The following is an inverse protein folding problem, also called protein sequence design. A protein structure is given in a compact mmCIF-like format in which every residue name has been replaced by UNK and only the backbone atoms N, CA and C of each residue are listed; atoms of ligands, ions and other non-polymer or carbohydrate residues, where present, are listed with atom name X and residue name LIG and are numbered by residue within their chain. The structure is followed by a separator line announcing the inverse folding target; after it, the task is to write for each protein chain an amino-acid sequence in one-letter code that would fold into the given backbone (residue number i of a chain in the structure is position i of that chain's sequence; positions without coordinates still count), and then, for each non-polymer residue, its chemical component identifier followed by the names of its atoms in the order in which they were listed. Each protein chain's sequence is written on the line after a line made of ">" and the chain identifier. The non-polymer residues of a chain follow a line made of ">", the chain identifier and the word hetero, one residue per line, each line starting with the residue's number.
data_IF_636174504591
#
_entry.id   IF_636174504591
#
_cell.length_a   1.000
_cell.length_b   1.000
_cell.length_c   1.000
_cell.angle_alpha   90.00
_cell.angle_beta   90.00
_cell.angle_gamma   90.00
#
_symmetry.space_group_name_H-M   'P 1'
#
loop_
_entity.id
_entity.type
_entity.pdbx_description
1 polymer ?
#
# COMPACT_ATOMS: atom_id res chain seq x y z
N UNK A 1 -8.00 -17.91 -17.66
CA UNK A 1 -6.90 -18.22 -17.16
C UNK A 1 -5.47 -17.09 -17.64
N UNK A 2 -5.47 -15.86 -16.96
CA UNK A 2 -4.20 -15.50 -16.89
C UNK A 2 -3.75 -15.76 -15.95
N UNK A 3 -2.53 -16.43 -17.08
CA UNK A 3 -0.86 -16.55 -16.04
C UNK A 3 -0.86 -15.39 -16.42
N UNK A 4 -0.74 -14.69 -14.92
CA UNK A 4 0.20 -13.25 -14.90
C UNK A 4 1.82 -13.53 -14.86
N UNK A 5 2.43 -12.91 -16.42
CA UNK A 5 3.96 -13.04 -16.37
C UNK A 5 4.16 -12.40 -15.35
N UNK A 6 5.26 -13.37 -14.51
CA UNK A 6 6.01 -13.58 -13.15
C UNK A 6 7.36 -12.33 -13.79
N UNK A 7 6.62 -11.31 -13.56
CA UNK A 7 7.96 -9.70 -13.48
C UNK A 7 9.17 -10.28 -14.35
N UNK A 8 9.93 -9.42 -14.73
CA UNK A 8 11.51 -9.54 -15.01
C UNK A 8 12.12 -9.33 -13.45
N UNK A 9 11.66 -9.23 -12.44
CA UNK A 9 12.05 -9.37 -11.15
C UNK A 9 12.80 -11.00 -10.90
N UNK A 10 12.36 -11.62 -11.44
CA UNK A 10 12.92 -13.13 -11.34
C UNK A 10 14.20 -13.37 -12.19
N UNK A 11 14.21 -12.57 -13.17
CA UNK A 11 15.94 -12.26 -13.91
C UNK A 11 16.78 -11.31 -13.10
N UNK A 12 16.73 -10.01 -12.61
CA UNK A 12 17.49 -9.64 -11.99
C UNK A 12 17.47 -10.40 -10.31
N UNK A 13 17.05 -10.88 -9.97
CA UNK A 13 17.14 -11.27 -8.53
C UNK A 13 18.36 -12.57 -8.96
N UNK A 14 18.18 -13.42 -9.63
CA UNK A 14 19.17 -14.68 -10.33
C UNK A 14 20.84 -13.97 -10.41
N UNK A 15 20.74 -12.63 -11.12
CA UNK A 15 21.63 -12.12 -11.44
C UNK A 15 22.44 -11.85 -9.96
N UNK A 16 21.63 -11.56 -8.85
CA UNK A 16 22.29 -11.33 -7.46
C UNK A 16 22.91 -12.74 -6.85
N UNK A 17 22.87 -13.81 -7.41
CA UNK A 17 22.73 -14.85 -6.29
C UNK A 17 21.11 -14.97 -5.69
N UNK A 18 20.60 -14.76 -5.72
CA UNK A 18 19.15 -14.57 -5.01
C UNK A 18 18.19 -15.30 -5.55
N UNK A 19 17.99 -16.72 -4.84
CA UNK A 19 16.83 -17.56 -4.81
C UNK A 19 15.46 -17.05 -4.68
N UNK A 20 14.42 -17.04 -5.76
CA UNK A 20 13.19 -16.83 -5.79
C UNK A 20 12.47 -18.08 -5.35
N UNK A 21 11.94 -18.96 -4.59
CA UNK A 21 11.09 -19.98 -4.20
C UNK A 21 9.18 -19.67 -4.16
N UNK A 22 8.20 -20.30 -4.68
CA UNK A 22 7.20 -20.49 -3.69
C UNK A 22 6.83 -20.07 -2.33
N UNK A 23 5.71 -19.56 -2.12
CA UNK A 23 5.59 -19.64 -0.64
C UNK A 23 5.74 -20.38 -0.02
N UNK A 24 4.77 -21.72 -0.67
CA UNK A 24 4.32 -22.42 0.25
C UNK A 24 5.50 -23.57 0.42
N UNK A 25 6.53 -22.76 0.17
CA UNK A 25 8.05 -23.92 0.11
C UNK A 25 8.86 -23.46 1.74
N UNK A 26 8.21 -22.11 2.50
CA UNK A 26 8.79 -21.54 2.94
C UNK A 26 8.71 -22.29 4.45
N UNK A 27 7.82 -23.64 5.25
CA UNK A 27 8.02 -24.08 6.16
C UNK A 27 9.14 -25.30 5.82
N UNK A 28 8.98 -25.81 4.73
CA UNK A 28 10.23 -26.85 4.22
C UNK A 28 11.45 -26.20 4.30
N UNK A 29 11.64 -25.10 3.66
CA UNK A 29 12.65 -24.85 3.83
C UNK A 29 13.34 -24.42 5.18
N UNK A 30 12.67 -23.54 6.03
CA UNK A 30 13.01 -23.78 7.10
C UNK A 30 13.31 -24.93 7.88
N UNK A 31 12.59 -25.91 8.44
CA UNK A 31 12.87 -27.38 8.45
C UNK A 31 14.29 -27.97 7.92
N UNK A 32 14.55 -27.83 6.54
CA UNK A 32 15.92 -27.84 6.21
C UNK A 32 17.07 -27.11 6.02
N UNK A 33 16.59 -25.99 6.99
CA UNK A 33 17.78 -24.91 7.02
C UNK A 33 18.96 -25.58 7.91
N UNK A 34 20.07 -25.61 7.25
CA UNK A 34 21.44 -26.06 8.32
C UNK A 34 22.07 -24.82 8.79
N UNK A 35 22.11 -23.51 8.48
CA UNK A 35 22.82 -22.44 8.84
C UNK A 35 23.11 -22.24 10.00
N UNK A 36 23.87 -21.59 10.66
CA UNK A 36 24.66 -21.14 11.92
C UNK A 36 23.41 -20.82 12.96
N UNK A 37 22.71 -19.77 12.97
CA UNK A 37 21.40 -19.11 13.67
C UNK A 37 20.74 -18.65 13.20
N UNK A 38 18.96 -18.53 13.58
CA UNK A 38 18.03 -17.50 12.79
C UNK A 38 18.06 -16.74 13.75
N UNK A 39 18.07 -15.17 13.80
CA UNK A 39 17.49 -14.16 14.39
C UNK A 39 16.03 -14.44 14.20
N UNK A 40 15.39 -14.03 15.07
CA UNK A 40 13.64 -14.04 15.03
C UNK A 40 13.18 -13.16 15.86
N UNK A 41 11.95 -12.38 15.42
CA UNK A 41 11.50 -11.13 16.36
C UNK A 41 9.64 -12.02 16.31
N UNK A 42 9.80 -12.61 17.75
CA UNK A 42 8.66 -13.92 18.38
C UNK A 42 7.40 -12.84 17.78
N UNK A 43 7.59 -11.42 18.03
CA UNK A 43 6.17 -10.33 18.22
C UNK A 43 5.67 -10.31 16.31
N UNK A 44 6.93 -10.45 15.39
CA UNK A 44 6.31 -10.02 14.10
C UNK A 44 6.11 -11.62 13.46
N UNK A 45 6.23 -12.65 13.98
CA UNK A 45 5.83 -14.30 13.32
C UNK A 45 4.91 -15.02 13.65
N UNK A 46 4.63 -15.63 12.94
CA UNK A 46 3.16 -16.73 12.96
C UNK A 46 3.63 -17.71 13.96
N UNK A 47 3.11 -18.42 14.82
CA UNK A 47 3.36 -19.33 15.50
C UNK A 47 3.51 -20.76 14.98
N UNK A 48 3.10 -20.92 13.37
CA UNK A 48 3.72 -22.01 12.97
C UNK A 48 5.08 -21.91 12.23
N UNK A 49 5.34 -20.76 11.92
CA UNK A 49 6.29 -20.42 11.65
C UNK A 49 7.12 -20.48 12.29
N UNK A 50 7.21 -20.24 14.22
CA UNK A 50 7.93 -20.40 15.21
C UNK A 50 8.07 -21.30 15.63
N UNK A 51 7.09 -22.43 15.01
CA UNK A 51 7.09 -24.05 15.43
C UNK A 51 8.06 -24.68 14.43
N UNK A 52 8.36 -24.31 13.40
CA UNK A 52 8.56 -25.34 12.39
C UNK A 52 10.53 -24.79 12.57
N UNK A 53 10.75 -23.77 13.49
CA UNK A 53 12.18 -23.66 13.41
C UNK A 53 12.79 -24.45 14.58
N UNK A 54 14.19 -24.74 14.21
CA UNK A 54 14.67 -25.54 15.47
C UNK A 54 15.14 -24.71 16.56
N UNK A 55 14.35 -25.00 17.77
CA UNK A 55 14.66 -24.05 18.92
C UNK A 55 16.56 -23.69 18.75
N UNK A 56 17.33 -24.79 19.03
CA UNK A 56 18.34 -24.59 19.05
C UNK A 56 19.00 -23.74 18.36
N UNK A 57 18.65 -23.68 17.27
CA UNK A 57 19.16 -22.33 16.40
C UNK A 57 18.25 -20.85 16.36
N UNK A 58 17.42 -21.08 17.19
CA UNK A 58 16.49 -19.79 16.88
C UNK A 58 16.82 -19.00 18.07
N UNK A 59 17.85 -17.83 17.70
CA UNK A 59 17.75 -15.92 18.82
C UNK A 59 17.02 -15.20 18.13
N UNK A 60 16.84 -15.37 19.42
CA UNK A 60 14.92 -14.06 19.88
C UNK A 60 15.59 -12.68 19.84
N UNK A 61 15.17 -12.19 18.94
CA UNK A 61 16.13 -10.34 19.38
C UNK A 61 15.07 -9.50 17.91
N UNK A 62 15.36 -8.00 17.97
CA UNK A 62 14.77 -7.35 17.22
C UNK A 62 15.32 -7.35 15.75
N UNK A 63 14.43 -7.90 14.38
CA UNK A 63 15.24 -7.80 13.22
C UNK A 63 15.87 -6.55 12.73
N UNK A 64 16.83 -6.42 12.06
CA UNK A 64 17.30 -4.96 11.23
C UNK A 64 16.45 -4.97 10.50
N UNK A 65 16.12 -5.50 9.79
CA UNK A 65 15.39 -5.33 8.52
C UNK A 65 14.42 -4.21 8.69
N UNK A 66 13.73 -3.72 9.37
CA UNK A 66 12.68 -2.73 9.07
C UNK A 66 13.17 -1.24 9.54
N UNK A 67 14.56 -1.42 10.00
CA UNK A 67 15.96 0.10 10.07
C UNK A 67 16.44 0.16 9.15
N UNK A 68 17.03 -0.90 8.05
CA UNK A 68 17.44 -0.83 6.90
C UNK A 68 16.60 -0.55 5.35
N UNK A 69 15.35 -0.79 5.84
CA UNK A 69 14.32 -0.32 4.76
C UNK A 69 13.83 1.07 5.26
N UNK A 70 14.11 1.46 6.09
CA UNK A 70 13.96 2.84 6.85
C UNK A 70 14.60 4.02 5.97
N UNK A 71 15.69 3.62 5.78
CA UNK A 71 17.06 4.24 5.22
C UNK A 71 16.66 3.81 3.57
N UNK A 72 16.26 4.87 2.77
CA UNK A 72 15.86 4.93 1.56
C UNK A 72 17.21 5.02 1.01
N UNK A 73 17.51 4.71 -0.20
CA UNK A 73 18.48 5.10 -0.94
C UNK A 73 18.28 6.02 -2.17
N UNK A 74 19.17 6.56 -2.87
CA UNK A 74 18.75 7.58 -3.89
C UNK A 74 17.98 6.94 -4.96
N UNK A 75 17.69 5.89 -5.09
CA UNK A 75 16.89 5.86 -6.33
C UNK A 75 15.46 5.74 -5.73
N UNK A 76 15.01 4.95 -4.23
CA UNK A 76 14.28 5.11 -3.86
C UNK A 76 13.49 6.34 -3.47
N UNK A 77 14.27 7.49 -2.89
CA UNK A 77 14.01 9.28 -2.72
C UNK A 77 13.79 10.30 -4.31
N UNK A 78 13.93 9.52 -5.62
CA UNK A 78 13.58 9.96 -6.73
C UNK A 78 12.45 9.46 -7.15
N UNK A 79 12.56 8.31 -6.74
CA UNK A 79 10.93 7.40 -7.09
C UNK A 79 9.77 7.81 -6.32
N UNK A 80 9.98 8.13 -4.57
CA UNK A 80 9.12 8.96 -4.37
C UNK A 80 8.62 10.34 -4.35
N UNK A 81 9.50 11.21 -5.16
CA UNK A 81 9.37 12.33 -5.52
C UNK A 81 8.42 12.49 -6.96
N UNK A 82 8.89 11.35 -7.44
CA UNK A 82 8.38 11.17 -9.10
C UNK A 82 6.88 10.45 -8.45
N UNK A 83 6.66 10.08 -7.75
CA UNK A 83 4.82 9.58 -7.57
C UNK A 83 4.45 10.39 -6.94
N UNK A 84 4.93 11.79 -6.35
CA UNK A 84 4.40 12.27 -5.03
C UNK A 84 3.50 13.45 -6.27
N UNK A 85 4.91 13.91 -7.29
CA UNK A 85 4.53 14.56 -8.63
C UNK A 85 3.22 13.87 -9.41
N UNK A 86 3.13 12.54 -9.45
CA UNK A 86 2.05 11.53 -9.89
C UNK A 86 0.59 12.42 -9.61
N UNK A 87 1.00 11.91 -8.31
CA UNK A 87 -0.07 11.65 -7.35
C UNK A 87 -0.92 13.16 -6.99
N UNK A 88 0.11 14.27 -6.83
CA UNK A 88 -0.43 15.78 -7.11
C UNK A 88 -1.04 16.17 -8.26
N UNK A 89 -0.65 15.67 -9.67
CA UNK A 89 -1.44 16.04 -10.94
C UNK A 89 -2.82 15.50 -10.94
N UNK A 90 -3.14 14.21 -10.30
CA UNK A 90 -4.13 13.62 -9.55
C UNK A 90 -5.54 14.12 -8.71
N UNK A 91 -4.20 14.55 -7.78
CA UNK A 91 -5.22 15.51 -6.73
C UNK A 91 -5.50 16.96 -7.20
N UNK A 92 -4.50 17.58 -7.99
CA UNK A 92 -5.14 18.69 -8.04
C UNK A 92 -6.42 18.87 -9.87
N UNK A 93 -6.03 17.56 -10.22
CA UNK A 93 -7.79 17.63 -11.35
C UNK A 93 -8.73 16.96 -10.62
N UNK A 94 -8.47 16.20 -9.33
CA UNK A 94 -9.54 15.91 -8.12
C UNK A 94 -10.20 17.68 -8.05
N UNK A 95 -9.34 18.26 -7.36
CA UNK A 95 -9.91 19.36 -6.90
C UNK A 95 -10.83 20.10 -7.70
N UNK A 96 -10.01 20.47 -9.12
CA UNK A 96 -10.86 21.37 -10.14
C UNK A 96 -11.94 20.76 -10.34
N UNK A 97 -12.28 19.55 -10.51
CA UNK A 97 -13.74 18.72 -10.77
C UNK A 97 -14.34 18.94 -9.93
N UNK A 98 -14.23 18.79 -8.35
CA UNK A 98 -14.79 18.44 -6.89
C UNK A 98 -16.06 19.47 -7.01
N UNK A 99 -15.73 20.72 -6.57
CA UNK A 99 -16.38 22.04 -6.59
C UNK A 99 -17.48 22.04 -7.35
N UNK A 100 -17.36 22.00 -8.75
CA UNK A 100 -18.56 22.14 -9.66
C UNK A 100 -19.30 21.47 -9.92
N UNK A 101 -18.76 19.93 -9.40
CA UNK A 101 -19.20 18.28 -9.81
C UNK A 101 -20.47 17.93 -8.17
N UNK A 102 -20.17 18.42 -6.93
CA UNK A 102 -20.48 18.87 -5.91
C UNK A 102 -21.90 19.92 -6.36
N UNK A 103 -21.19 21.00 -6.72
CA UNK A 103 -22.72 21.94 -6.63
C UNK A 103 -23.75 21.49 -8.07
N UNK A 104 -22.96 21.13 -8.57
CA UNK A 104 -24.16 19.67 -9.42
C UNK A 104 -25.22 18.97 -8.44
N UNK A 105 -24.88 18.25 -7.75
CA UNK A 105 -25.87 17.55 -6.51
C UNK A 105 -25.87 16.34 -6.86
N UNK A 106 -24.76 15.51 -7.15
CA UNK A 106 -24.90 14.14 -7.86
C UNK A 106 -23.68 13.17 -7.01
N UNK A 107 -23.11 13.94 -6.59
CA UNK A 107 -21.69 13.54 -5.50
C UNK A 107 -22.03 12.83 -4.56
N UNK A 108 -21.72 11.94 -4.32
CA UNK A 108 -21.39 11.14 -2.78
C UNK A 108 -19.98 10.74 -2.19
N UNK A 109 -20.22 10.36 -1.15
CA UNK A 109 -18.72 9.94 -0.51
C UNK A 109 -18.20 8.81 -1.63
N UNK A 110 -18.93 7.66 -1.69
CA UNK A 110 -17.74 6.50 -2.63
C UNK A 110 -17.73 7.45 -4.20
N UNK A 111 -18.55 7.95 -4.63
CA UNK A 111 -18.47 8.82 -6.13
C UNK A 111 -17.17 9.66 -5.88
N UNK A 112 -16.85 10.67 -4.88
CA UNK A 112 -15.83 10.90 -4.79
C UNK A 112 -14.25 10.02 -4.87
N UNK A 113 -14.65 8.91 -3.87
CA UNK A 113 -13.31 7.64 -3.57
C UNK A 113 -13.47 7.73 -5.41
N UNK A 114 -14.24 7.20 -5.77
CA UNK A 114 -14.17 6.08 -7.07
C UNK A 114 -13.46 7.52 -8.42
N UNK A 115 -13.97 8.46 -8.03
CA UNK A 115 -13.36 10.14 -8.78
C UNK A 115 -11.53 10.10 -8.61
N UNK A 116 -11.51 9.95 -7.38
CA UNK A 116 -10.06 10.50 -6.49
C UNK A 116 -9.18 9.20 -8.02
N UNK A 117 -10.07 8.00 -7.39
CA UNK A 117 -9.05 6.41 -7.69
C UNK A 117 -8.81 6.56 -9.30
N UNK A 118 -9.99 7.16 -10.01
CA UNK A 118 -9.83 7.25 -11.64
C UNK A 118 -8.89 7.95 -11.94
N UNK A 119 -8.40 8.90 -11.45
CA UNK A 119 -7.87 9.93 -11.54
C UNK A 119 -6.02 9.47 -11.53
N UNK A 120 -5.99 8.57 -10.29
CA UNK A 120 -4.70 8.33 -10.06
C UNK A 120 -4.33 7.05 -11.28
N UNK A 121 -5.65 6.37 -11.69
CA UNK A 121 -4.94 5.34 -12.68
C UNK A 121 -5.02 5.61 -13.39
N UNK A 122 -5.34 6.99 -14.51
CA UNK A 122 -4.24 7.79 -15.28
C UNK A 122 -3.02 8.01 -15.49
N UNK A 123 -2.45 8.08 -14.21
CA UNK A 123 -0.98 7.84 -14.16
C UNK A 123 -0.15 7.24 -14.26
N UNK A 124 0.86 8.16 -14.82
CA UNK A 124 2.53 6.73 -15.33
C UNK A 124 2.31 5.22 -14.07
N UNK A 125 2.60 4.28 -14.08
CA UNK A 125 3.32 3.32 -12.96
C UNK A 125 2.24 3.10 -11.87
N UNK A 126 1.30 3.71 -11.72
CA UNK A 126 -0.13 3.59 -11.14
C UNK A 126 -0.17 1.61 -10.99
N UNK A 127 -0.01 1.15 -9.76
CA UNK A 127 -0.64 -0.47 -9.55
C UNK A 127 -1.85 -0.57 -8.44
N UNK A 128 -2.18 0.70 -7.72
CA UNK A 128 -3.47 0.49 -7.27
C UNK A 128 -3.28 1.89 -6.00
N UNK A 129 -4.26 1.64 -5.15
CA UNK A 129 -4.38 2.46 -4.25
C UNK A 129 -3.35 1.79 -2.85
N UNK A 130 -2.63 3.26 -2.29
CA UNK A 130 -2.22 2.33 -0.96
C UNK A 130 -2.85 2.03 0.19
N UNK A 131 -4.01 2.19 0.68
CA UNK A 131 -4.90 2.00 1.32
C UNK A 131 -6.40 2.38 1.01
N UNK A 132 -7.40 1.40 1.66
CA UNK A 132 -8.75 1.57 1.27
C UNK A 132 -9.05 3.36 1.83
N UNK A 133 -9.51 4.44 0.78
CA UNK A 133 -9.73 5.28 0.88
C UNK A 133 -10.87 6.19 1.44
N UNK A 134 -10.83 6.92 2.39
CA UNK A 134 -11.10 7.35 3.27
C UNK A 134 -11.94 8.87 2.57
N UNK A 135 -13.38 8.84 2.45
CA UNK A 135 -14.23 10.15 2.50
C UNK A 135 -15.21 10.15 3.18
N UNK A 136 -14.90 11.31 4.39
CA UNK A 136 -16.05 11.65 5.78
C UNK A 136 -16.59 13.16 5.22
N UNK A 137 -17.46 13.30 4.74
CA UNK A 137 -18.38 14.28 4.64
C UNK A 137 -19.14 14.90 6.28
N UNK A 138 -19.03 16.10 6.86
CA UNK A 138 -19.44 16.16 8.13
C UNK A 138 -19.10 15.47 8.94
N UNK A 139 -20.41 14.93 9.95
CA UNK A 139 -19.78 14.15 10.73
C UNK A 139 -19.43 12.48 10.93
N UNK A 140 -19.57 12.33 9.22
CA UNK A 140 -18.41 11.29 8.97
C UNK A 140 -17.08 11.46 8.54
N UNK A 141 -16.17 12.52 9.09
CA UNK A 141 -15.24 12.95 9.16
C UNK A 141 -14.39 12.90 10.43
N UNK A 142 -15.49 12.95 11.26
CA UNK A 142 -14.55 12.83 12.58
C UNK A 142 -14.89 11.34 12.99
N UNK A 143 -14.90 10.18 12.37
CA UNK A 143 -15.05 9.02 12.19
C UNK A 143 -13.30 8.38 11.79
N UNK A 144 -12.77 7.89 12.66
CA UNK A 144 -11.25 7.28 12.60
C UNK A 144 -11.37 6.50 11.62
N UNK A 145 -10.62 5.86 10.85
CA UNK A 145 -10.69 4.86 9.84
C UNK A 145 -12.47 4.97 9.13
N UNK A 146 -13.12 5.58 8.42
CA UNK A 146 -14.22 5.52 8.15
C UNK A 146 -14.37 5.10 6.77
N UNK A 147 -15.43 4.43 6.42
CA UNK A 147 -14.90 3.68 5.42
C UNK A 147 -16.55 3.76 5.03
N UNK A 148 -17.01 4.40 4.01
CA UNK A 148 -18.27 4.80 3.30
C UNK A 148 -18.95 3.12 2.33
N UNK A 149 -19.66 2.59 2.94
CA UNK A 149 -20.29 1.99 2.54
C UNK A 149 -21.36 1.59 1.73
N UNK A 150 -22.62 1.33 0.83
CA UNK A 150 -23.97 1.61 0.25
C UNK A 150 -24.78 2.00 1.57
N UNK A 151 -24.75 1.55 2.52
CA UNK A 151 -25.61 1.42 3.44
C UNK A 151 -25.08 3.06 4.31
N UNK A 152 -24.47 3.70 4.20
CA UNK A 152 -23.66 4.93 4.79
C UNK A 152 -23.37 5.86 3.79
N UNK A 153 -23.13 5.59 3.02
CA UNK A 153 -22.73 6.69 1.37
C UNK A 153 -23.83 7.71 1.76
N UNK A 154 -23.37 8.76 1.91
CA UNK A 154 -24.43 10.16 1.64
C UNK A 154 -23.81 11.49 1.10
N UNK A 155 -25.23 12.26 0.47
CA UNK A 155 -24.60 12.80 -0.67
C UNK A 155 -23.93 14.21 -0.26
N UNK A 156 -22.83 14.49 -0.73
CA UNK A 156 -21.77 15.43 -0.57
C UNK A 156 -22.69 17.00 -0.84
N UNK A 157 -22.51 17.85 -0.33
CA UNK A 157 -23.45 19.06 -0.67
C UNK A 157 -22.20 20.08 -0.42
N UNK A 158 -22.88 21.49 -1.37
CA UNK A 158 -21.68 22.34 -1.34
C UNK A 158 -21.36 23.53 -0.65
N UNK A 159 -21.48 22.92 1.08
CA UNK A 159 -20.89 23.99 1.86
C UNK A 159 -20.40 22.45 3.48
N UNK A 160 -20.18 22.71 4.25
CA UNK A 160 -19.35 22.44 5.03
C UNK A 160 -18.12 21.78 4.86
N UNK A 161 -17.64 20.68 5.35
CA UNK A 161 -15.70 20.29 5.36
C UNK A 161 -15.92 18.70 4.69
N UNK A 162 -15.58 18.29 4.13
CA UNK A 162 -15.19 16.64 3.53
C UNK A 162 -13.46 16.76 3.88
N UNK A 163 -13.32 15.18 4.56
CA UNK A 163 -12.06 14.91 4.52
C UNK A 163 -12.01 14.01 3.93
N UNK A 164 -10.71 13.76 3.52
CA UNK A 164 -10.09 12.84 2.17
C UNK A 164 -8.71 12.25 2.60
N UNK A 165 -8.40 11.08 3.23
CA UNK A 165 -7.48 10.60 3.21
C UNK A 165 -7.19 9.63 2.51
N UNK A 166 -6.37 9.60 1.67
CA UNK A 166 -6.33 9.00 0.47
C UNK A 166 -4.38 8.76 0.19
N UNK A 167 -3.99 7.53 -0.80
CA UNK A 167 -2.74 7.37 -1.52
C UNK A 167 -2.90 6.22 -2.49
N UNK A 168 -1.60 5.85 -3.33
CA UNK A 168 -1.58 5.46 -4.41
C UNK A 168 -0.12 4.76 -4.20
N UNK A 169 -0.07 3.52 -5.29
CA UNK A 169 0.99 2.52 -5.41
C UNK A 169 1.34 2.50 -6.41
N UNK A 170 2.36 3.73 -6.54
CA UNK A 170 2.88 3.45 -7.60
C UNK A 170 4.07 2.38 -7.64
N UNK A 171 4.94 2.47 -8.92
CA UNK A 171 5.89 1.02 -9.30
C UNK A 171 7.19 1.59 -8.37
N UNK A 172 7.78 2.86 -8.57
CA UNK A 172 8.38 3.82 -7.74
C UNK A 172 8.23 4.52 -6.55
N UNK A 173 6.70 4.30 -5.76
CA UNK A 173 6.90 4.70 -4.34
C UNK A 173 5.37 4.84 -4.31
N UNK A 174 5.33 4.93 -2.95
CA UNK A 174 3.71 4.74 -2.25
C UNK A 174 3.53 6.59 -2.33
N UNK A 175 2.37 6.86 -2.11
CA UNK A 175 1.56 8.03 -1.87
C UNK A 175 0.80 8.08 -0.46
N UNK A 176 0.50 8.66 0.57
CA UNK A 176 -0.06 9.00 1.38
C UNK A 176 -0.26 10.21 1.29
N UNK A 177 -1.52 10.89 1.20
CA UNK A 177 -2.24 12.50 1.45
C UNK A 177 -3.35 12.53 2.29
N UNK A 178 -4.09 13.55 3.11
CA UNK A 178 -5.08 14.25 4.09
C UNK A 178 -5.19 15.28 3.65
#
# INVERSE_FOLDING_TARGET
>A
THRGTLFPYTTLFRSENITIKDYNELLSALQIYNGKALLINSNEMSHKVYNTINSERAVVGISPIPEMKAVKNETEIEGFKHAMVRDGIAMVKFLRWLKPAVKAGKETEISLEKKLTSLRAEQDLFRGISFDTIVGYEEHGAIVHYEATPQTDIPVKPHGFVLIDSGAQYQDGTTDIT
#
